data_IF_196640853983
#
_entry.id   IF_196640853983
#
_cell.length_a   1.000
_cell.length_b   1.000
_cell.length_c   1.000
_cell.angle_alpha   90.00
_cell.angle_beta   90.00
_cell.angle_gamma   90.00
#
_symmetry.space_group_name_H-M   'P 1'
#
loop_
_entity.id
_entity.type
_entity.pdbx_description
1 polymer ?
#
# COMPACT_ATOMS: atom_id res chain seq x y z
N UNK A 1 -10.23 -4.42 -10.22
CA UNK A 1 -10.76 -3.81 -8.12
C UNK A 1 -9.18 -3.45 -8.09
N UNK A 2 -9.46 -2.00 -7.77
CA UNK A 2 -7.98 -1.65 -6.89
C UNK A 2 -7.94 -2.39 -5.80
N UNK A 3 -8.81 -2.95 -4.85
CA UNK A 3 -9.10 -3.64 -3.20
C UNK A 3 -7.87 -4.57 -3.74
N UNK A 4 -7.62 -5.44 -4.79
CA UNK A 4 -6.89 -6.53 -4.83
C UNK A 4 -5.23 -6.50 -5.54
N UNK A 5 -5.30 -5.21 -6.11
CA UNK A 5 -3.61 -4.76 -6.48
C UNK A 5 -2.76 -4.75 -5.45
N UNK A 6 -1.58 -5.80 -5.58
CA UNK A 6 -0.57 -5.80 -4.87
C UNK A 6 0.61 -4.42 -4.85
N UNK A 7 0.20 -4.07 -6.21
CA UNK A 7 1.32 -2.28 -6.49
C UNK A 7 0.43 -1.05 -5.81
N UNK A 8 -0.68 -1.37 -5.39
CA UNK A 8 -1.27 -0.89 -4.24
C UNK A 8 -0.89 -0.53 -3.22
N UNK A 9 -0.91 -1.99 -2.57
CA UNK A 9 -0.26 -2.04 -1.37
C UNK A 9 1.15 -1.52 -1.08
N UNK A 10 2.04 -1.66 -2.12
CA UNK A 10 3.54 -0.97 -1.90
C UNK A 10 4.02 0.64 -1.68
N UNK A 11 2.66 1.03 -2.79
CA UNK A 11 1.77 2.73 -2.71
C UNK A 11 1.59 2.66 -1.58
N UNK A 12 0.61 2.06 -0.71
CA UNK A 12 0.04 2.11 0.65
C UNK A 12 1.23 2.49 1.77
N UNK A 13 2.54 1.68 1.76
CA UNK A 13 3.37 1.50 2.86
C UNK A 13 4.14 3.26 2.42
N UNK A 14 4.50 3.61 1.32
CA UNK A 14 5.39 4.52 1.33
C UNK A 14 4.42 5.62 1.33
N UNK A 15 2.96 6.13 1.00
CA UNK A 15 2.39 7.10 0.99
C UNK A 15 2.16 7.11 2.88
N UNK A 16 2.40 5.77 3.26
CA UNK A 16 2.41 6.00 5.04
C UNK A 16 3.41 6.40 5.45
N UNK A 17 4.51 6.19 4.96
CA UNK A 17 6.05 6.46 5.53
C UNK A 17 5.94 7.85 5.57
N UNK A 18 5.97 8.36 4.39
CA UNK A 18 5.97 9.95 3.98
C UNK A 18 4.71 10.50 4.58
N UNK A 19 3.47 10.28 4.93
CA UNK A 19 2.80 10.92 5.42
C UNK A 19 3.06 12.45 6.12
N UNK A 20 3.86 12.06 6.77
CA UNK A 20 4.20 12.70 8.48
C UNK A 20 5.15 13.73 7.25
N UNK A 21 5.79 13.85 6.45
CA UNK A 21 7.11 14.69 5.49
C UNK A 21 6.04 15.66 5.01
N UNK A 22 6.33 16.92 4.87
CA UNK A 22 6.39 18.22 4.57
C UNK A 22 7.44 18.26 3.08
N UNK A 23 6.98 18.73 2.09
CA UNK A 23 7.33 18.75 0.92
C UNK A 23 7.39 20.34 0.54
N UNK A 24 8.39 21.24 -0.13
CA UNK A 24 8.38 22.16 -0.45
C UNK A 24 8.29 22.19 -2.03
N UNK A 25 9.01 21.44 -2.48
CA UNK A 25 9.52 21.09 -3.82
C UNK A 25 9.11 19.55 -4.71
N UNK A 26 9.06 19.51 -5.87
CA UNK A 26 8.50 18.53 -6.80
C UNK A 26 9.57 17.17 -6.86
N UNK A 27 10.85 17.67 -6.96
CA UNK A 27 12.03 17.21 -6.87
C UNK A 27 12.25 16.67 -5.41
N UNK A 28 12.04 16.91 -4.60
CA UNK A 28 12.06 16.43 -3.01
C UNK A 28 10.82 14.99 -2.75
N UNK A 29 9.63 15.42 -3.58
CA UNK A 29 8.93 14.27 -3.70
C UNK A 29 9.48 13.05 -4.19
N UNK A 30 9.92 13.44 -5.80
CA UNK A 30 10.41 12.09 -5.92
C UNK A 30 11.48 11.76 -5.20
N UNK A 31 12.70 12.57 -5.01
CA UNK A 31 13.77 11.78 -4.00
C UNK A 31 13.11 10.74 -2.80
N UNK A 32 12.10 11.53 -2.37
CA UNK A 32 11.51 10.83 -1.02
C UNK A 32 10.58 9.59 -1.27
N UNK A 33 10.23 9.61 -2.61
CA UNK A 33 9.21 8.12 -3.23
C UNK A 33 10.44 7.34 -3.37
N UNK A 34 11.31 7.13 -4.39
CA UNK A 34 12.66 7.08 -4.65
C UNK A 34 13.04 5.83 -3.69
N UNK A 35 13.63 6.86 -2.70
CA UNK A 35 14.47 6.60 -1.05
C UNK A 35 13.11 5.59 -0.56
N UNK A 36 12.00 5.79 -0.19
CA UNK A 36 11.32 4.87 0.42
C UNK A 36 10.84 3.68 -0.44
N UNK A 37 10.86 3.45 -1.38
CA UNK A 37 10.71 2.32 -2.23
C UNK A 37 12.14 1.56 -2.74
N UNK A 38 13.04 2.06 -2.52
CA UNK A 38 14.46 1.18 -2.34
C UNK A 38 14.60 0.51 -1.00
N UNK A 39 13.43 1.42 0.55
CA UNK A 39 13.94 0.49 1.24
C UNK A 39 12.38 -0.45 1.55
N UNK A 40 11.55 -0.85 0.93
CA UNK A 40 10.86 -1.39 0.94
C UNK A 40 10.60 -2.85 0.93
N UNK A 41 10.77 -3.36 1.83
CA UNK A 41 12.04 -4.96 1.81
C UNK A 41 10.68 -6.34 1.45
N UNK A 42 11.14 -7.22 1.45
CA UNK A 42 10.33 -8.19 0.98
C UNK A 42 9.23 -8.89 1.59
N UNK A 43 9.79 -8.73 2.87
CA UNK A 43 8.97 -9.23 4.07
C UNK A 43 7.65 -8.26 4.18
N UNK A 44 7.69 -7.06 3.89
CA UNK A 44 6.64 -5.99 3.79
C UNK A 44 5.56 -6.21 2.75
N UNK A 45 6.16 -6.37 1.56
CA UNK A 45 5.83 -7.45 0.25
C UNK A 45 4.61 -8.83 0.70
N UNK A 46 5.84 -9.55 1.20
CA UNK A 46 4.94 -11.18 1.15
C UNK A 46 3.94 -10.99 2.49
N UNK A 47 4.23 -9.84 3.29
CA UNK A 47 2.95 -9.97 4.43
C UNK A 47 1.51 -9.15 4.12
N UNK A 48 2.05 -8.28 2.99
CA UNK A 48 0.67 -7.82 1.80
C UNK A 48 0.12 -9.13 1.03
N UNK A 49 1.32 -9.78 0.77
CA UNK A 49 0.54 -11.46 0.19
C UNK A 49 -0.24 -12.14 0.65
N UNK A 50 0.22 -12.32 1.92
CA UNK A 50 -0.49 -13.00 3.01
C UNK A 50 -1.78 -12.93 3.31
N UNK A 51 -2.19 -11.69 3.26
CA UNK A 51 -3.58 -10.84 3.67
C UNK A 51 -4.38 -11.01 2.37
N UNK A 52 -4.06 -11.24 1.66
CA UNK A 52 -4.90 -11.60 0.34
C UNK A 52 -5.99 -12.39 0.07
N UNK A 53 -5.83 -13.47 0.97
CA UNK A 53 -7.10 -14.36 1.12
C UNK A 53 -7.90 -14.18 1.83
N UNK A 54 -7.67 -13.57 2.99
CA UNK A 54 -8.68 -12.63 3.60
C UNK A 54 -9.44 -11.74 3.25
N UNK A 55 -8.53 -10.72 2.24
CA UNK A 55 -9.64 -9.66 1.64
C UNK A 55 -10.75 -10.60 0.45
N UNK A 56 -9.84 -11.25 -0.20
CA UNK A 56 -11.07 -11.97 -1.19
C UNK A 56 -12.20 -12.50 -0.40
N UNK A 57 -12.41 -13.17 0.79
CA UNK A 57 -13.32 -13.51 2.07
C UNK A 57 -14.10 -12.16 2.00
N UNK A 58 -13.17 -11.11 2.76
CA UNK A 58 -14.36 -10.13 3.12
C UNK A 58 -14.42 -9.19 2.11
N UNK A 59 -14.30 -9.55 0.81
CA UNK A 59 -15.05 -9.71 -0.42
C UNK A 59 -16.26 -9.53 -0.69
N UNK A 60 -15.70 -11.06 -0.91
CA UNK A 60 -17.16 -12.37 -1.60
C UNK A 60 -18.40 -11.63 0.08
N UNK A 61 -18.12 -11.58 1.11
CA UNK A 61 -19.02 -11.23 2.24
C UNK A 61 -19.59 -10.28 2.15
N UNK A 62 -19.09 -9.30 1.80
CA UNK A 62 -19.52 -7.70 1.45
C UNK A 62 -19.92 -7.91 0.13
N UNK A 63 -20.54 -8.66 -0.47
CA UNK A 63 -21.70 -8.88 -1.82
C UNK A 63 -20.54 -8.15 -2.70
N UNK A 64 -19.31 -8.11 -3.40
CA UNK A 64 -18.76 -7.56 -4.11
C UNK A 64 -18.11 -5.83 -3.76
N UNK A 65 -19.06 -5.64 -2.92
CA UNK A 65 -18.57 -4.18 -2.30
C UNK A 65 -17.55 -3.45 -1.63
N UNK A 66 -16.57 -2.02 -1.86
CA UNK A 66 -15.49 -2.04 -1.12
C UNK A 66 -15.29 -2.37 0.21
N UNK A 67 -13.87 -2.79 0.13
CA UNK A 67 -13.45 -3.27 1.20
C UNK A 67 -11.63 -2.49 1.86
N UNK A 68 -12.14 -1.51 3.25
CA UNK A 68 -10.96 -0.86 4.17
C UNK A 68 -10.49 -1.86 4.88
N UNK A 69 -9.25 -1.94 4.96
CA UNK A 69 -8.42 -2.68 5.97
C UNK A 69 -6.95 -1.94 6.38
N UNK A 70 -6.88 -2.36 7.81
CA UNK A 70 -5.96 -1.49 8.62
C UNK A 70 -4.21 -1.34 7.19
N UNK A 71 -4.24 -2.36 6.49
CA UNK A 71 -3.22 -2.18 5.40
C UNK A 71 -3.38 -1.16 4.06
N UNK A 72 -4.92 -1.15 3.87
CA UNK A 72 -5.20 -1.12 2.22
C UNK A 72 -5.95 0.53 2.24
#
# INVERSE_FOLDING_TARGET
SPDLNLIKACWNIIKNRLRRRIFYRDEDIRAAIQEEWDKVIMQEIRARISNMPSRCDRLIKNGGKAIKTAFW
#
